data_IF_154943330296
#
_entry.id   IF_154943330296
#
_cell.length_a   1.000
_cell.length_b   1.000
_cell.length_c   1.000
_cell.angle_alpha   90.00
_cell.angle_beta   90.00
_cell.angle_gamma   90.00
#
_symmetry.space_group_name_H-M   'P 1'
#
loop_
_entity.id
_entity.type
_entity.pdbx_description
1 polymer ?
#
# COMPACT_ATOMS: atom_id res chain seq x y z
N UNK A 1 53.06 50.51 52.68
CA UNK A 1 52.26 49.49 51.57
C UNK A 1 52.72 48.40 52.19
N UNK A 2 51.95 47.52 53.23
CA UNK A 2 51.83 46.79 54.22
C UNK A 2 51.88 44.97 52.97
N UNK A 3 52.42 44.32 53.15
CA UNK A 3 53.02 43.22 52.44
C UNK A 3 51.07 42.32 52.81
N UNK A 4 50.67 42.49 53.72
CA UNK A 4 48.96 42.05 52.96
C UNK A 4 48.23 42.89 52.37
N UNK A 5 48.26 43.65 51.74
CA UNK A 5 47.67 43.83 50.73
C UNK A 5 48.08 43.54 49.40
N UNK A 6 48.67 42.84 49.20
CA UNK A 6 49.31 42.34 48.05
C UNK A 6 48.83 40.90 47.84
N UNK A 7 48.52 40.46 49.39
CA UNK A 7 48.08 38.62 49.37
C UNK A 7 46.65 38.75 49.69
N UNK A 8 45.61 39.76 50.01
CA UNK A 8 44.17 39.90 49.44
C UNK A 8 43.88 40.15 47.87
N UNK A 9 44.53 40.98 46.91
CA UNK A 9 44.08 40.91 45.72
C UNK A 9 45.40 39.45 45.41
N UNK A 10 46.09 39.10 45.29
CA UNK A 10 46.42 37.66 44.94
C UNK A 10 45.48 36.48 45.30
N UNK A 11 44.67 36.30 46.21
CA UNK A 11 43.81 35.10 46.72
C UNK A 11 42.24 35.96 46.09
N UNK A 12 42.14 37.07 46.22
CA UNK A 12 40.71 37.40 45.42
C UNK A 12 40.78 37.26 43.61
N UNK A 13 42.18 37.05 43.05
CA UNK A 13 41.87 36.92 41.50
C UNK A 13 41.77 35.25 41.31
N UNK A 14 42.32 34.58 42.25
CA UNK A 14 42.83 33.17 41.64
C UNK A 14 41.47 32.73 42.42
N UNK A 15 40.77 32.48 43.07
CA UNK A 15 39.64 32.01 43.52
C UNK A 15 38.53 32.20 42.91
N UNK A 16 38.40 33.32 42.51
CA UNK A 16 36.97 33.05 41.32
C UNK A 16 37.17 32.83 40.32
N UNK A 17 38.60 33.04 39.49
CA UNK A 17 38.74 32.43 37.98
C UNK A 17 38.51 31.40 38.05
N UNK A 18 39.02 30.12 38.89
CA UNK A 18 38.93 28.96 38.79
C UNK A 18 37.54 28.43 38.84
N UNK A 19 36.90 28.91 39.76
CA UNK A 19 35.62 28.25 40.09
C UNK A 19 34.19 29.63 38.75
N UNK A 20 34.57 30.59 38.70
CA UNK A 20 33.49 30.60 37.28
C UNK A 20 33.99 30.07 36.10
N UNK A 21 34.78 30.10 35.80
CA UNK A 21 35.58 29.05 34.27
C UNK A 21 35.28 27.88 34.42
N UNK A 22 35.79 27.43 35.78
CA UNK A 22 34.96 25.75 35.46
C UNK A 22 33.25 25.88 35.62
N UNK A 23 32.61 26.67 36.21
CA UNK A 23 31.29 27.01 35.93
C UNK A 23 30.60 27.14 34.41
N UNK A 24 31.49 27.69 34.00
CA UNK A 24 31.21 28.64 32.79
C UNK A 24 31.47 26.97 31.46
N UNK A 25 32.06 26.30 31.90
CA UNK A 25 32.80 25.12 31.22
C UNK A 25 31.87 24.14 30.95
N UNK A 26 31.24 23.58 32.28
CA UNK A 26 30.01 22.94 32.51
C UNK A 26 28.89 23.64 32.07
N UNK A 27 28.41 24.56 32.09
CA UNK A 27 27.19 24.98 31.61
C UNK A 27 27.50 24.99 30.00
N UNK A 28 28.62 25.43 29.27
CA UNK A 28 28.72 25.05 27.81
C UNK A 28 28.36 23.69 27.30
N UNK A 29 29.34 22.60 28.29
CA UNK A 29 29.48 21.14 27.99
C UNK A 29 27.64 20.75 28.24
N UNK A 30 26.89 21.11 29.24
CA UNK A 30 25.59 20.63 29.46
C UNK A 30 24.91 21.10 28.13
N UNK A 31 24.86 22.91 27.68
CA UNK A 31 24.33 23.31 26.37
C UNK A 31 24.50 22.68 25.39
N UNK A 32 25.87 22.10 24.95
CA UNK A 32 26.69 21.72 23.84
C UNK A 32 26.03 20.05 23.70
N UNK A 33 25.66 19.05 25.09
CA UNK A 33 25.12 18.10 25.34
C UNK A 33 23.72 18.04 25.09
N UNK A 34 23.01 19.49 25.41
CA UNK A 34 21.49 18.98 25.81
C UNK A 34 21.08 19.65 24.06
N UNK A 35 21.70 20.00 23.44
CA UNK A 35 21.57 21.15 22.14
C UNK A 35 21.74 19.41 21.14
N UNK A 36 22.95 19.02 21.40
CA UNK A 36 23.27 17.78 20.55
C UNK A 36 22.31 16.55 20.62
N UNK A 37 22.15 16.80 21.93
CA UNK A 37 20.71 15.05 22.11
C UNK A 37 19.47 15.61 21.75
N UNK A 38 19.41 16.88 21.78
CA UNK A 38 17.99 17.69 21.82
C UNK A 38 17.64 17.56 19.53
N UNK A 39 18.85 17.77 19.04
CA UNK A 39 19.07 17.67 17.75
C UNK A 39 18.55 16.38 16.93
N UNK A 40 19.19 15.32 17.92
CA UNK A 40 19.25 14.16 17.37
C UNK A 40 18.13 13.41 17.71
N UNK A 41 17.02 14.12 18.53
CA UNK A 41 15.88 13.68 19.06
C UNK A 41 14.81 14.12 17.89
N UNK A 42 15.02 15.14 17.93
CA UNK A 42 14.44 16.17 16.31
C UNK A 42 14.46 15.47 15.22
N UNK A 43 15.88 15.34 14.57
CA UNK A 43 16.25 14.35 13.84
C UNK A 43 15.51 12.97 13.47
N UNK A 44 15.56 12.59 14.40
CA UNK A 44 14.39 10.61 14.74
C UNK A 44 13.39 11.15 14.25
N UNK A 45 12.58 12.09 15.26
CA UNK A 45 11.37 12.43 15.17
C UNK A 45 10.46 12.71 14.10
N UNK A 46 11.81 13.56 13.17
CA UNK A 46 11.73 14.27 11.63
C UNK A 46 11.59 12.98 10.72
N UNK A 47 12.37 12.27 10.89
CA UNK A 47 12.86 10.96 10.26
C UNK A 47 11.66 9.71 10.27
N UNK A 48 11.30 9.91 11.63
CA UNK A 48 9.86 8.83 11.90
C UNK A 48 8.53 8.97 11.32
N UNK A 49 8.57 11.09 11.37
CA UNK A 49 7.34 11.51 10.63
C UNK A 49 7.04 11.08 9.35
N UNK A 50 8.77 11.74 8.46
CA UNK A 50 8.70 10.90 7.32
C UNK A 50 8.22 9.87 6.89
N UNK A 51 8.65 8.52 7.46
CA UNK A 51 8.99 6.74 7.42
C UNK A 51 7.05 7.07 7.54
N UNK A 52 5.96 7.43 8.61
CA UNK A 52 4.61 7.71 8.49
C UNK A 52 4.05 8.34 7.79
N UNK A 53 4.59 9.25 7.40
CA UNK A 53 3.65 9.84 6.26
C UNK A 53 4.20 9.08 4.79
N UNK A 54 4.97 8.69 4.57
CA UNK A 54 5.44 8.01 3.20
C UNK A 54 4.40 6.72 3.54
N UNK A 55 4.32 6.00 4.81
CA UNK A 55 3.31 5.15 4.85
C UNK A 55 1.94 5.09 4.85
N UNK A 56 1.45 6.12 5.34
CA UNK A 56 0.04 6.74 5.34
C UNK A 56 -0.24 6.85 3.57
N UNK A 57 0.68 7.23 2.91
CA UNK A 57 0.98 7.01 1.40
C UNK A 57 0.51 6.34 0.90
N UNK A 58 1.63 5.13 1.01
CA UNK A 58 1.35 3.62 0.65
C UNK A 58 0.09 3.09 0.72
N UNK A 59 -0.29 3.17 2.11
CA UNK A 59 -1.27 2.75 2.71
C UNK A 59 -3.36 3.10 1.67
N UNK A 60 -3.18 4.35 1.52
CA UNK A 60 -4.24 5.12 0.91
C UNK A 60 -3.76 4.53 -0.74
N UNK A 61 -2.96 4.46 -1.03
CA UNK A 61 -3.01 3.66 -2.80
C UNK A 61 -3.35 2.38 -2.44
N UNK A 62 -2.40 1.56 -1.86
CA UNK A 62 -2.99 -0.03 -1.94
C UNK A 62 -4.66 0.04 -1.35
N UNK A 63 -5.16 0.91 -0.29
CA UNK A 63 -6.43 0.99 -0.27
C UNK A 63 -7.77 1.13 -1.33
N UNK A 64 -6.93 2.42 -2.26
CA UNK A 64 -7.70 2.55 -3.05
C UNK A 64 -7.65 1.36 -4.53
N UNK A 65 -6.18 0.71 -4.70
CA UNK A 65 -6.09 -0.12 -5.33
C UNK A 65 -7.86 -1.24 -4.75
N UNK A 66 -7.47 -1.61 -3.59
CA UNK A 66 -8.39 -2.59 -2.97
C UNK A 66 -9.67 -2.42 -3.37
N UNK A 67 -10.01 -1.34 -3.08
CA UNK A 67 -11.39 -1.01 -4.14
C UNK A 67 -11.88 -0.77 -5.13
N UNK A 68 -10.91 -0.44 -6.25
CA UNK A 68 -10.78 -0.45 -7.42
C UNK A 68 -11.14 -1.87 -8.06
N UNK A 69 -9.68 -2.73 -7.55
CA UNK A 69 -10.67 -4.13 -7.87
C UNK A 69 -11.62 -5.25 -7.58
N UNK A 70 -12.02 -4.37 -6.44
CA UNK A 70 -13.66 -5.14 -5.75
C UNK A 70 -14.49 -4.51 -6.68
N UNK A 71 -14.52 -3.33 -6.82
CA UNK A 71 -15.58 -2.63 -8.19
C UNK A 71 -15.25 -3.50 -9.58
N UNK A 72 -14.08 -3.57 -9.79
CA UNK A 72 -14.24 -4.69 -10.92
C UNK A 72 -14.84 -5.70 -11.18
N UNK A 73 -14.10 -6.50 -9.86
CA UNK A 73 -15.20 -7.59 -9.82
C UNK A 73 -16.25 -7.92 -9.44
N UNK A 74 -17.24 -6.95 -8.84
CA UNK A 74 -18.66 -6.93 -8.61
C UNK A 74 -19.37 -6.36 -9.64
N UNK A 75 -18.54 -5.26 -10.47
CA UNK A 75 -19.09 -4.94 -11.96
C UNK A 75 -19.26 -6.28 -12.91
N UNK A 76 -18.49 -7.42 -12.80
CA UNK A 76 -18.11 -8.68 -13.73
C UNK A 76 -19.14 -9.76 -13.54
N UNK A 77 -20.03 -9.48 -11.98
CA UNK A 77 -21.24 -10.84 -11.58
C UNK A 77 -22.12 -10.17 -12.16
N UNK A 78 -22.59 -11.58 -13.02
CA UNK A 78 -24.16 -11.32 -13.52
C UNK A 78 -24.98 -11.14 -12.89
N UNK A 79 -26.18 -10.47 -12.95
CA UNK A 79 -27.27 -10.46 -12.25
C UNK A 79 -28.24 -11.64 -12.66
N UNK A 80 -28.84 -11.84 -11.63
CA UNK A 80 -29.68 -13.17 -11.64
C UNK A 80 -30.78 -12.75 -12.21
N UNK A 81 -30.90 -13.42 -13.18
CA UNK A 81 -32.04 -13.03 -14.38
C UNK A 81 -33.46 -13.86 -14.25
N UNK A 82 -33.76 -14.89 -13.82
CA UNK A 82 -34.42 -16.30 -12.94
C UNK A 82 -34.51 -16.85 -12.02
N UNK A 83 -35.13 -17.08 -11.18
CA UNK A 83 -34.77 -18.45 -9.84
C UNK A 83 -34.32 -19.09 -9.96
N UNK A 84 -33.89 -19.83 -10.98
CA UNK A 84 -33.42 -21.02 -11.47
C UNK A 84 -32.04 -20.79 -12.40
N UNK A 85 -31.24 -19.85 -12.46
CA UNK A 85 -30.31 -19.63 -13.24
C UNK A 85 -28.80 -20.03 -12.50
N UNK A 86 -28.06 -21.06 -13.12
CA UNK A 86 -27.34 -21.39 -12.59
C UNK A 86 -25.77 -21.03 -13.07
N UNK A 87 -24.68 -21.78 -12.63
CA UNK A 87 -23.29 -21.13 -13.09
C UNK A 87 -23.43 -21.24 -14.28
N UNK A 88 -23.56 -21.88 -14.74
CA UNK A 88 -23.44 -22.20 -16.70
C UNK A 88 -23.73 -21.18 -17.12
N UNK A 89 -25.37 -20.68 -17.04
CA UNK A 89 -25.61 -19.57 -17.43
C UNK A 89 -25.09 -18.21 -17.26
N UNK A 90 -24.71 -18.39 -15.39
CA UNK A 90 -23.40 -17.06 -14.80
C UNK A 90 -22.23 -16.83 -15.76
N UNK A 91 -21.96 -17.74 -15.91
CA UNK A 91 -20.32 -18.03 -17.46
C UNK A 91 -20.81 -17.60 -18.40
N UNK A 92 -21.94 -17.74 -19.03
CA UNK A 92 -22.45 -17.62 -20.33
C UNK A 92 -22.19 -15.89 -20.39
N UNK A 93 -22.86 -15.47 -19.55
CA UNK A 93 -23.19 -13.67 -19.22
C UNK A 93 -21.67 -13.16 -19.38
N UNK A 94 -21.06 -13.26 -18.15
CA UNK A 94 -19.67 -13.18 -18.04
C UNK A 94 -18.84 -13.33 -19.19
N UNK A 95 -18.74 -13.83 -20.00
CA UNK A 95 -17.96 -14.56 -21.40
C UNK A 95 -18.56 -13.76 -22.49
N UNK A 96 -19.35 -13.22 -22.62
CA UNK A 96 -19.98 -12.08 -23.76
C UNK A 96 -19.67 -10.84 -23.30
N UNK A 97 -18.83 -10.83 -22.25
CA UNK A 97 -18.24 -9.49 -21.74
C UNK A 97 -16.79 -9.80 -21.60
N UNK A 98 -16.45 -10.71 -22.32
CA UNK A 98 -14.88 -10.58 -21.88
C UNK A 98 -13.86 -9.59 -22.57
N UNK A 99 -13.99 -8.55 -23.56
CA UNK A 99 -13.28 -7.98 -24.33
C UNK A 99 -13.57 -6.52 -23.26
N UNK A 100 -14.91 -6.28 -22.82
CA UNK A 100 -14.40 -5.19 -21.24
C UNK A 100 -14.44 -5.73 -20.36
N UNK A 101 -14.21 -6.52 -19.56
CA UNK A 101 -13.43 -6.61 -18.55
C UNK A 101 -12.09 -7.16 -18.65
N UNK A 102 -11.53 -7.47 -19.43
CA UNK A 102 -10.30 -7.38 -20.17
C UNK A 102 -9.75 -5.75 -19.82
N UNK A 103 -10.75 -5.02 -21.03
CA UNK A 103 -10.23 -3.21 -20.94
C UNK A 103 -10.15 -3.11 -19.01
N UNK A 104 -11.14 -3.08 -18.62
CA UNK A 104 -11.14 -2.81 -16.82
C UNK A 104 -9.74 -3.53 -16.10
N UNK A 105 -9.30 -4.28 -16.39
CA UNK A 105 -8.48 -5.04 -15.90
C UNK A 105 -6.97 -4.75 -16.26
N UNK A 106 -6.84 -4.43 -17.33
CA UNK A 106 -6.04 -3.32 -17.74
C UNK A 106 -6.06 -2.42 -17.66
N UNK A 107 -6.66 -1.74 -17.38
CA UNK A 107 -6.92 0.15 -16.81
C UNK A 107 -6.87 0.10 -15.26
N UNK A 108 -7.17 -0.85 -14.40
CA UNK A 108 -6.40 -1.32 -13.05
C UNK A 108 -4.95 -1.75 -13.08
N UNK A 109 -4.60 -2.27 -14.18
CA UNK A 109 -3.20 -2.43 -14.34
C UNK A 109 -2.31 -1.68 -14.13
N UNK A 110 -2.81 -0.70 -15.34
CA UNK A 110 -2.39 0.41 -15.94
C UNK A 110 -2.01 1.62 -14.25
N UNK A 111 -3.18 1.87 -13.66
CA UNK A 111 -3.04 2.60 -12.53
C UNK A 111 -2.28 2.02 -11.00
N UNK A 112 -2.21 0.69 -11.16
CA UNK A 112 -2.48 0.13 -9.49
C UNK A 112 -0.75 -0.86 -9.76
N UNK A 113 -0.47 -1.51 -10.65
CA UNK A 113 0.66 -2.08 -10.60
C UNK A 113 1.78 -1.99 -9.99
N UNK A 114 2.35 -0.64 -9.13
CA UNK A 114 3.84 -0.90 -8.65
C UNK A 114 3.50 -1.07 -7.17
N UNK A 115 1.65 -1.20 -7.06
CA UNK A 115 1.54 -1.24 -6.13
C UNK A 115 1.05 -2.73 -5.18
N UNK A 116 1.14 -3.17 -6.11
CA UNK A 116 0.67 -4.85 -5.87
C UNK A 116 1.52 -5.72 -5.66
N UNK A 117 1.74 -6.82 -4.73
CA UNK A 117 2.74 -7.55 -4.60
C UNK A 117 2.50 -8.61 -5.86
N UNK A 118 3.44 -9.34 -6.28
CA UNK A 118 3.58 -10.04 -7.82
C UNK A 118 3.02 -11.29 -7.72
N UNK A 119 2.12 -11.79 -6.40
CA UNK A 119 1.36 -12.88 -6.28
C UNK A 119 -0.09 -12.20 -6.88
N UNK A 120 -0.86 -11.17 -6.34
CA UNK A 120 -1.98 -10.44 -6.68
C UNK A 120 -1.59 -9.82 -8.42
N UNK A 121 -0.37 -9.25 -8.78
CA UNK A 121 0.00 -9.57 -9.91
C UNK A 121 -0.35 -10.47 -11.21
N UNK A 122 0.28 -11.65 -11.01
CA UNK A 122 0.01 -12.68 -11.79
C UNK A 122 -1.44 -12.88 -11.61
N UNK A 123 -2.14 -12.59 -10.71
CA UNK A 123 -3.59 -13.32 -10.90
C UNK A 123 -4.57 -12.40 -10.78
N UNK A 124 -4.02 -11.18 -11.16
CA UNK A 124 -4.98 -9.99 -12.76
C UNK A 124 -4.31 -10.13 -14.07
N UNK A 125 -3.19 -10.76 -13.87
CA UNK A 125 -2.91 -11.14 -15.60
C UNK A 125 -3.31 -12.63 -16.01
N UNK A 126 -3.73 -13.28 -14.83
CA UNK A 126 -4.39 -14.75 -15.31
C UNK A 126 -5.59 -14.58 -15.63
N UNK A 127 -6.25 -13.75 -15.03
CA UNK A 127 -7.20 -13.24 -15.53
C UNK A 127 -7.57 -12.52 -16.30
N UNK A 128 -6.71 -11.16 -16.69
CA UNK A 128 -6.48 -11.07 -18.27
C UNK A 128 -6.23 -11.83 -19.15
N UNK A 129 -5.45 -12.99 -19.41
CA UNK A 129 -5.42 -14.09 -19.86
C UNK A 129 -6.60 -14.96 -20.25
N UNK A 130 -7.66 -15.16 -19.21
CA UNK A 130 -8.63 -16.08 -19.64
C UNK A 130 -9.18 -15.36 -20.26
N UNK A 131 -10.04 -14.18 -20.53
CA UNK A 131 -10.65 -12.91 -20.85
C UNK A 131 -9.70 -13.18 -22.38
N UNK A 132 -8.84 -12.89 -22.97
CA UNK A 132 -8.57 -12.89 -23.86
C UNK A 132 -8.24 -14.11 -24.73
N UNK A 133 -8.15 -15.42 -23.94
CA UNK A 133 -8.12 -16.14 -24.65
C UNK A 133 -9.69 -16.87 -24.61
N UNK A 134 -10.60 -16.54 -23.82
CA UNK A 134 -11.82 -16.82 -24.08
C UNK A 134 -12.79 -16.04 -25.23
N UNK A 135 -12.18 -15.12 -25.15
CA UNK A 135 -12.91 -14.48 -25.93
C UNK A 135 -13.60 -14.23 -27.71
N UNK A 136 -12.70 -15.59 -27.88
CA UNK A 136 -12.73 -16.40 -29.49
C UNK A 136 -13.34 -17.46 -29.19
N UNK A 137 -14.02 -17.79 -28.07
CA UNK A 137 -14.41 -19.17 -27.93
C UNK A 137 -15.92 -19.23 -28.20
N UNK A 138 -16.79 -18.96 -29.43
CA UNK A 138 -17.81 -18.43 -29.95
C UNK A 138 -17.98 -19.06 -31.45
N UNK A 139 -19.38 -20.16 -31.45
CA UNK A 139 -19.68 -19.94 -32.56
C UNK A 139 -20.58 -19.80 -33.14
N UNK A 140 -21.18 -19.46 -34.49
CA UNK A 140 -21.77 -18.99 -34.89
C UNK A 140 -23.35 -19.93 -35.00
N UNK A 141 -24.57 -20.21 -34.49
CA UNK A 141 -25.44 -21.13 -34.67
C UNK A 141 -26.77 -20.85 -35.67
N UNK A 142 -26.60 -20.64 -37.08
CA UNK A 142 -27.45 -20.89 -37.74
C UNK A 142 -28.96 -20.75 -37.54
N UNK A 143 -29.04 -21.80 -36.50
CA UNK A 143 -30.93 -21.70 -36.45
C UNK A 143 -31.42 -20.80 -35.17
N UNK A 144 -30.65 -20.81 -34.38
CA UNK A 144 -30.83 -19.28 -33.16
C UNK A 144 -29.99 -18.00 -33.65
N UNK A 145 -29.79 -17.89 -35.23
CA UNK A 145 -29.39 -16.40 -35.45
C UNK A 145 -28.47 -16.11 -34.76
N UNK A 146 -27.45 -16.37 -33.76
CA UNK A 146 -26.88 -15.79 -32.45
C UNK A 146 -25.31 -16.30 -32.37
N UNK A 147 -24.57 -15.41 -31.95
CA UNK A 147 -23.30 -16.26 -31.13
C UNK A 147 -23.44 -16.97 -29.93
N UNK A 148 -23.31 -18.46 -30.39
CA UNK A 148 -23.48 -19.38 -28.92
C UNK A 148 -21.99 -19.26 -28.35
N UNK A 149 -22.59 -19.46 -26.94
CA UNK A 149 -20.91 -19.54 -26.37
C UNK A 149 -20.12 -21.20 -25.94
N UNK A 150 -19.09 -21.07 -25.98
CA UNK A 150 -18.71 -22.69 -26.37
C UNK A 150 -18.55 -23.14 -24.83
N UNK A 151 -18.35 -24.32 -24.34
CA UNK A 151 -17.66 -24.74 -22.93
C UNK A 151 -16.60 -24.73 -22.80
N UNK A 152 -15.68 -24.34 -23.86
CA UNK A 152 -14.66 -23.50 -23.11
C UNK A 152 -14.50 -21.92 -22.81
N UNK A 153 -15.16 -21.03 -23.46
CA UNK A 153 -16.20 -20.11 -23.44
C UNK A 153 -16.18 -20.18 -21.41
N UNK A 154 -16.84 -20.78 -21.44
CA UNK A 154 -17.51 -21.08 -19.90
C UNK A 154 -16.30 -21.37 -18.81
N UNK A 155 -15.85 -22.38 -19.15
CA UNK A 155 -14.38 -22.25 -18.53
C UNK A 155 -13.61 -21.54 -18.61
N UNK A 156 -13.43 -20.57 -19.29
CA UNK A 156 -12.44 -19.23 -19.53
C UNK A 156 -13.21 -18.15 -18.61
N UNK A 157 -14.33 -18.08 -18.21
CA UNK A 157 -15.41 -17.11 -17.49
C UNK A 157 -15.17 -17.39 -15.96
N UNK A 158 -14.94 -18.95 -15.96
CA UNK A 158 -14.91 -19.79 -14.79
C UNK A 158 -13.24 -19.15 -13.84
N UNK A 159 -12.35 -19.62 -14.92
CA UNK A 159 -11.25 -18.95 -15.03
C UNK A 159 -10.74 -17.75 -14.34
N UNK A 160 -11.57 -16.89 -14.80
CA UNK A 160 -12.21 -15.63 -14.77
C UNK A 160 -12.30 -14.93 -13.31
N UNK A 161 -13.17 -15.47 -12.93
CA UNK A 161 -13.98 -15.07 -11.42
C UNK A 161 -12.85 -15.70 -10.67
N UNK A 162 -12.22 -16.80 -10.58
CA UNK A 162 -11.53 -17.93 -9.93
C UNK A 162 -10.50 -16.90 -9.28
N UNK A 163 -9.54 -16.45 -10.47
CA UNK A 163 -8.28 -16.12 -10.33
C UNK A 163 -8.83 -14.09 -9.75
N UNK A 164 -9.19 -13.80 -10.55
CA UNK A 164 -10.04 -12.16 -9.76
C UNK A 164 -10.52 -12.49 -8.56
N UNK A 165 -11.20 -13.24 -7.92
CA UNK A 165 -12.03 -13.08 -6.60
C UNK A 165 -11.09 -13.82 -5.71
N UNK A 166 -9.90 -14.83 -6.01
CA UNK A 166 -8.32 -14.88 -5.22
C UNK A 166 -7.67 -13.67 -5.32
N UNK A 167 -7.54 -12.52 -6.77
CA UNK A 167 -6.76 -11.44 -5.90
C UNK A 167 -7.29 -10.52 -5.14
N UNK A 168 -8.79 -10.54 -5.37
CA UNK A 168 -9.59 -9.40 -4.43
C UNK A 168 -9.17 -9.68 -2.86
N UNK A 169 -9.26 -11.34 -2.85
CA UNK A 169 -9.28 -11.17 -1.28
C UNK A 169 -7.89 -12.14 -0.71
N UNK A 170 -6.49 -11.22 -1.60
CA UNK A 170 -5.38 -11.19 -1.37
C UNK A 170 -4.49 -9.81 -1.34
N UNK A 171 -5.77 -9.08 -2.19
CA UNK A 171 -5.21 -7.32 -1.31
C UNK A 171 -6.11 -7.01 -0.84
N UNK A 172 -7.21 -7.58 -0.29
CA UNK A 172 -7.77 -7.18 0.86
C UNK A 172 -7.15 -7.52 2.15
N UNK A 173 -6.32 -8.97 1.91
CA UNK A 173 -5.48 -9.32 3.44
C UNK A 173 -4.67 -8.23 3.56
N UNK A 174 -3.88 -8.37 2.30
CA UNK A 174 -2.56 -7.19 2.77
C UNK A 174 -3.02 -6.06 3.13
N UNK A 175 -4.20 -5.02 2.98
CA UNK A 175 -4.50 -3.81 3.16
C UNK A 175 -5.19 -4.08 4.59
N UNK A 176 -5.50 -5.10 5.20
CA UNK A 176 -6.01 -5.82 6.39
C UNK A 176 -5.04 -5.96 7.62
N UNK A 177 -3.76 -6.13 6.96
CA UNK A 177 -2.72 -6.55 7.71
C UNK A 177 -1.83 -5.13 8.08
N UNK A 178 -2.12 -4.36 7.30
CA UNK A 178 -1.42 -2.90 7.38
C UNK A 178 -2.01 -2.10 8.61
N UNK A 179 -3.64 -2.55 8.66
CA UNK A 179 -4.51 -1.98 9.70
C UNK A 179 -3.97 -2.53 11.02
N UNK A 180 -3.94 -3.80 11.06
CA UNK A 180 -4.17 -4.37 12.08
C UNK A 180 -2.86 -4.32 13.07
N UNK A 181 -2.62 -3.93 13.91
CA UNK A 181 -1.42 -3.22 15.04
C UNK A 181 -0.55 -4.82 15.27
N UNK A 182 0.66 -4.66 15.25
CA UNK A 182 1.45 -5.89 15.84
C UNK A 182 0.98 -5.73 17.27
N UNK A 183 0.41 -7.00 17.51
CA UNK A 183 0.18 -7.39 19.40
C UNK A 183 1.42 -6.80 19.96
N UNK A 184 1.50 -6.04 20.67
CA UNK A 184 2.18 -5.95 21.42
C UNK A 184 3.08 -7.18 23.10
#
# INVERSE_FOLDING_TARGET
MSTTEIIITALSTAGFTAVGIGFVLIKFLETGIKESIGSVYKKKLEDHKFLLKNSEKVFQFKLDASKSLYKVFHEMLPKRSHPDMDWDEASEEIAALFSQHEVKLDEFLCEYQSTLSPAILERVRNAINACSDGRFEFYWDSSAQDAVCTNTAKEKASELYKALNEAVEMLRKEVHDMISVPNA
#
